data_IF_265082510218
#
_entry.id   IF_265082510218
#
_cell.length_a   1.000
_cell.length_b   1.000
_cell.length_c   1.000
_cell.angle_alpha   90.00
_cell.angle_beta   90.00
_cell.angle_gamma   90.00
#
_symmetry.space_group_name_H-M   'P 1'
#
loop_
_entity.id
_entity.type
_entity.pdbx_description
1 polymer ?
#
# COMPACT_ATOMS: atom_id res chain seq x y z
N UNK A 1 23.48 -11.93 30.96
CA UNK A 1 22.28 -11.93 30.06
C UNK A 1 21.35 -11.49 30.75
N UNK A 2 20.69 -10.10 30.25
CA UNK A 2 19.42 -9.15 30.92
C UNK A 2 18.66 -9.32 29.38
N UNK A 3 17.20 -8.91 29.23
CA UNK A 3 16.22 -9.04 28.15
C UNK A 3 15.22 -7.98 28.65
N UNK A 4 15.23 -7.42 27.71
CA UNK A 4 14.25 -5.93 27.66
C UNK A 4 13.66 -6.54 26.31
N UNK A 5 11.94 -6.28 27.03
CA UNK A 5 10.84 -6.05 25.28
C UNK A 5 11.17 -4.53 25.20
N UNK A 6 11.27 -3.94 24.11
CA UNK A 6 11.45 -3.07 23.21
C UNK A 6 10.37 -2.82 22.14
N UNK A 7 10.21 -1.49 21.62
CA UNK A 7 9.75 -1.12 20.46
C UNK A 7 8.53 -0.99 20.43
N UNK A 8 7.73 -1.53 19.60
CA UNK A 8 6.40 -1.47 19.17
C UNK A 8 5.73 -1.95 20.94
N UNK A 9 5.78 -3.13 21.19
CA UNK A 9 5.14 -3.96 22.08
C UNK A 9 5.08 -2.52 23.64
N UNK A 10 6.67 -1.78 23.81
CA UNK A 10 6.76 -1.05 24.74
C UNK A 10 5.50 0.24 24.59
N UNK A 11 5.84 0.77 23.42
CA UNK A 11 4.76 2.08 23.15
C UNK A 11 3.72 1.53 23.09
N UNK A 12 3.02 0.73 22.17
CA UNK A 12 1.59 0.16 22.09
C UNK A 12 1.19 -0.29 23.25
N UNK A 13 1.80 -0.35 24.01
CA UNK A 13 1.22 -0.77 25.86
C UNK A 13 1.53 0.28 26.43
N UNK A 14 2.56 1.78 26.30
CA UNK A 14 2.09 2.72 26.86
C UNK A 14 0.46 3.53 26.41
N UNK A 15 0.04 3.18 25.16
CA UNK A 15 -1.01 4.18 24.12
C UNK A 15 -1.68 3.21 24.59
N UNK A 16 -2.16 2.27 25.34
CA UNK A 16 -3.28 1.51 25.92
C UNK A 16 -3.30 0.43 24.47
N UNK A 17 -3.03 0.39 23.26
CA UNK A 17 -3.40 -0.76 22.27
C UNK A 17 -2.76 -1.99 22.64
N UNK A 18 -3.98 -2.59 22.18
CA UNK A 18 -3.09 -4.19 21.79
C UNK A 18 -1.73 -4.27 21.50
N UNK A 19 -1.11 -5.38 22.06
CA UNK A 19 0.53 -5.56 21.68
C UNK A 19 0.13 -7.40 20.91
N UNK A 20 0.66 -6.66 19.90
CA UNK A 20 0.31 -8.22 18.58
C UNK A 20 1.23 -8.88 18.70
N UNK A 21 2.90 -8.40 18.74
CA UNK A 21 4.09 -8.91 18.18
C UNK A 21 4.69 -8.34 19.44
N UNK A 22 5.86 -9.35 20.04
CA UNK A 22 6.69 -8.78 21.16
C UNK A 22 8.55 -8.81 20.80
N UNK A 23 9.21 -8.00 20.65
CA UNK A 23 10.68 -7.91 20.34
C UNK A 23 11.14 -7.70 21.46
N UNK A 24 12.34 -8.23 21.74
CA UNK A 24 13.06 -8.67 23.06
C UNK A 24 14.96 -8.27 22.70
N UNK A 25 15.13 -7.38 23.22
CA UNK A 25 16.50 -7.16 22.84
C UNK A 25 17.48 -7.87 24.51
N UNK A 26 18.59 -8.70 23.98
CA UNK A 26 19.05 -9.35 24.92
C UNK A 26 20.84 -8.24 24.76
N UNK A 27 21.21 -8.14 26.16
CA UNK A 27 22.02 -7.73 26.86
C UNK A 27 22.98 -8.55 27.34
N UNK A 28 24.46 -8.46 27.10
CA UNK A 28 25.52 -9.35 27.57
C UNK A 28 25.40 -10.54 27.47
N UNK A 29 25.08 -10.81 26.44
CA UNK A 29 24.83 -12.40 25.80
C UNK A 29 25.46 -12.41 24.49
N UNK A 30 25.90 -13.65 23.99
CA UNK A 30 26.64 -14.20 22.70
C UNK A 30 25.43 -15.17 22.10
N UNK A 31 25.71 -15.34 20.46
CA UNK A 31 25.12 -15.82 19.82
C UNK A 31 25.24 -17.34 19.68
N UNK A 32 26.20 -17.96 20.70
CA UNK A 32 26.53 -19.03 21.29
C UNK A 32 25.70 -19.06 22.54
N UNK A 33 25.14 -18.48 23.42
CA UNK A 33 24.33 -18.51 24.49
C UNK A 33 23.40 -18.70 24.53
N UNK A 34 23.05 -18.02 23.44
CA UNK A 34 21.42 -18.17 22.95
C UNK A 34 21.32 -19.66 22.04
N UNK A 35 22.19 -19.81 21.48
CA UNK A 35 22.26 -21.53 20.82
C UNK A 35 21.88 -22.22 22.06
N UNK A 36 22.75 -22.30 23.06
CA UNK A 36 23.11 -23.31 23.78
C UNK A 36 22.14 -23.36 25.04
N UNK A 37 20.87 -22.62 25.08
CA UNK A 37 19.82 -22.28 25.48
C UNK A 37 18.45 -22.63 24.25
N UNK A 38 18.48 -23.36 23.43
CA UNK A 38 18.03 -23.39 22.31
C UNK A 38 17.23 -22.40 21.42
N UNK A 39 17.82 -21.44 21.25
CA UNK A 39 17.12 -20.28 20.25
C UNK A 39 17.72 -20.72 19.08
N UNK A 40 16.64 -20.29 18.06
CA UNK A 40 17.06 -20.75 16.68
C UNK A 40 17.27 -19.94 15.83
N UNK A 41 18.03 -19.50 15.06
CA UNK A 41 18.65 -18.00 14.48
C UNK A 41 17.76 -17.87 13.12
N UNK A 42 16.98 -16.71 13.10
CA UNK A 42 16.58 -16.11 11.93
C UNK A 42 17.59 -14.97 10.85
N UNK A 43 17.37 -15.52 9.73
CA UNK A 43 18.24 -14.57 8.88
C UNK A 43 19.63 -15.56 8.93
N UNK A 44 20.44 -14.56 7.77
CA UNK A 44 22.13 -14.61 7.75
C UNK A 44 22.54 -13.80 7.75
N UNK A 45 22.49 -12.20 7.79
CA UNK A 45 22.75 -11.33 8.40
C UNK A 45 22.40 -10.53 9.90
N UNK A 46 21.77 -11.09 10.43
CA UNK A 46 20.91 -10.60 11.94
C UNK A 46 21.16 -11.71 13.14
N UNK A 47 21.66 -11.39 13.66
CA UNK A 47 21.71 -12.05 14.90
C UNK A 47 20.17 -12.11 15.55
N UNK A 48 19.05 -12.48 14.92
CA UNK A 48 17.60 -12.64 15.71
C UNK A 48 17.70 -13.97 15.56
N UNK A 49 17.00 -13.99 16.84
CA UNK A 49 16.37 -15.55 17.24
C UNK A 49 15.32 -15.83 17.88
N UNK A 50 14.59 -17.01 17.51
CA UNK A 50 13.35 -17.01 18.19
C UNK A 50 13.21 -18.14 19.36
N UNK A 51 12.43 -17.49 20.15
CA UNK A 51 12.46 -18.27 21.69
C UNK A 51 11.86 -19.79 21.08
N UNK A 52 12.27 -20.58 22.11
CA UNK A 52 12.12 -22.00 21.81
C UNK A 52 10.68 -22.29 22.20
N UNK A 53 10.11 -21.72 22.80
CA UNK A 53 8.93 -22.18 23.98
C UNK A 53 7.40 -21.34 23.08
N UNK A 54 8.22 -19.82 23.18
CA UNK A 54 7.13 -18.60 22.60
C UNK A 54 7.38 -17.97 21.13
N UNK A 55 8.08 -18.62 20.44
CA UNK A 55 8.81 -18.23 18.83
C UNK A 55 8.82 -16.53 18.62
N UNK A 56 8.63 -15.67 20.04
CA UNK A 56 8.88 -14.59 20.24
C UNK A 56 10.58 -14.07 19.59
N UNK A 57 10.47 -12.71 19.09
CA UNK A 57 11.75 -12.67 18.35
C UNK A 57 12.41 -11.56 19.26
N UNK A 58 13.99 -12.50 19.47
CA UNK A 58 15.11 -11.73 20.74
C UNK A 58 16.72 -11.62 19.51
N UNK A 59 16.40 -10.46 19.49
CA UNK A 59 17.53 -9.36 18.85
C UNK A 59 19.25 -9.68 19.78
N UNK A 60 20.42 -9.70 19.77
CA UNK A 60 21.89 -9.42 19.90
C UNK A 60 21.89 -8.06 20.09
N UNK A 61 21.90 -7.00 21.67
CA UNK A 61 22.49 -5.64 21.14
C UNK A 61 23.39 -5.51 20.24
N UNK A 62 23.58 -4.38 19.35
CA UNK A 62 24.41 -4.40 18.42
C UNK A 62 24.95 -2.58 18.46
N UNK A 63 25.73 -2.83 17.76
CA UNK A 63 26.65 -1.34 16.88
C UNK A 63 26.45 -1.47 15.33
N UNK A 64 26.35 -1.13 14.44
CA UNK A 64 26.13 -0.74 13.27
C UNK A 64 27.24 0.08 12.54
N UNK A 65 28.13 -0.35 11.78
CA UNK A 65 28.99 0.55 11.10
C UNK A 65 28.87 1.12 9.75
N UNK A 66 28.82 1.85 8.62
CA UNK A 66 28.26 2.10 7.63
C UNK A 66 30.00 2.18 7.21
N UNK A 67 30.05 1.38 6.37
CA UNK A 67 31.43 1.33 5.43
C UNK A 67 31.78 1.60 4.16
N UNK A 68 30.66 2.00 3.55
CA UNK A 68 30.11 2.28 1.98
C UNK A 68 28.74 2.79 2.04
N UNK A 69 28.91 3.87 1.23
CA UNK A 69 27.01 3.99 0.14
C UNK A 69 26.62 2.85 -0.16
N UNK A 70 25.03 2.96 0.35
CA UNK A 70 24.33 1.72 -0.43
C UNK A 70 24.27 0.73 0.91
N UNK A 71 23.76 -0.34 0.65
CA UNK A 71 23.15 -1.44 1.71
C UNK A 71 24.31 -3.06 1.77
N UNK A 72 25.28 -2.96 1.09
CA UNK A 72 26.44 -3.66 1.38
C UNK A 72 27.38 -3.13 2.47
N UNK A 73 27.18 -1.78 2.79
CA UNK A 73 27.94 -1.26 3.67
C UNK A 73 27.79 -1.21 5.23
N UNK A 74 27.40 -2.15 5.74
CA UNK A 74 27.11 -2.31 6.85
C UNK A 74 28.07 -3.76 8.04
N UNK A 75 28.55 -3.45 8.98
CA UNK A 75 29.04 -4.21 9.38
C UNK A 75 28.76 -4.98 10.90
N UNK A 76 27.84 -5.51 11.50
CA UNK A 76 27.60 -5.48 12.40
C UNK A 76 28.21 -6.33 13.44
N UNK A 77 28.30 -5.58 14.32
CA UNK A 77 29.14 -5.72 15.72
C UNK A 77 28.20 -6.01 17.37
N UNK A 78 27.51 -7.28 17.07
CA UNK A 78 27.43 -7.39 18.45
C UNK A 78 28.28 -8.04 19.69
N UNK A 79 28.80 -7.21 19.88
CA UNK A 79 29.65 -7.42 21.29
C UNK A 79 28.75 -7.48 22.86
N UNK A 80 29.09 -8.62 23.18
CA UNK A 80 28.77 -8.73 25.21
C UNK A 80 28.40 -7.18 25.71
N UNK A 81 29.64 -6.51 25.02
CA UNK A 81 29.79 -5.26 25.45
C UNK A 81 29.12 -3.80 25.52
N UNK A 82 28.24 -4.16 24.30
CA UNK A 82 27.16 -3.08 23.73
C UNK A 82 26.21 -3.02 25.07
N UNK A 83 25.75 -2.22 25.12
CA UNK A 83 25.11 -1.29 26.10
C UNK A 83 23.23 -1.44 25.64
N UNK A 84 22.86 -1.74 26.58
CA UNK A 84 20.72 -1.26 26.30
C UNK A 84 20.80 0.22 25.33
N UNK A 85 21.50 1.19 26.12
CA UNK A 85 21.69 3.10 25.52
C UNK A 85 22.01 2.81 24.31
N UNK A 86 23.60 2.22 24.07
CA UNK A 86 23.44 1.97 22.58
C UNK A 86 23.03 1.78 21.24
N UNK A 87 22.24 0.25 21.72
CA UNK A 87 21.38 -0.26 20.83
C UNK A 87 20.12 1.01 20.72
N UNK A 88 19.36 1.47 21.79
CA UNK A 88 17.81 2.26 21.49
C UNK A 88 18.40 3.34 20.93
N UNK A 89 19.92 3.93 20.64
CA UNK A 89 20.14 4.96 20.22
C UNK A 89 20.20 4.93 19.01
N UNK A 90 20.32 3.35 18.12
CA UNK A 90 20.53 3.19 17.02
C UNK A 90 19.03 3.27 16.18
N UNK A 91 17.88 3.04 17.15
CA UNK A 91 16.79 2.52 16.59
C UNK A 91 16.08 4.26 15.47
N UNK A 92 15.27 4.13 14.45
CA UNK A 92 14.25 5.46 14.11
C UNK A 92 14.06 6.44 14.81
N UNK A 93 12.99 5.88 15.65
CA UNK A 93 12.10 6.93 16.43
C UNK A 93 12.36 6.97 17.79
N UNK A 94 12.15 8.17 18.77
CA UNK A 94 12.21 7.89 20.13
C UNK A 94 10.80 7.15 20.07
N UNK A 95 9.72 6.94 19.97
CA UNK A 95 8.70 6.15 20.85
C UNK A 95 8.99 4.63 20.49
N UNK A 96 9.97 4.50 19.54
CA UNK A 96 10.55 2.94 19.98
C UNK A 96 11.98 2.84 20.29
N UNK A 97 12.22 4.09 20.71
CA UNK A 97 13.56 3.69 21.36
C UNK A 97 13.54 3.57 22.77
N UNK A 98 12.37 3.04 23.06
CA UNK A 98 12.28 2.52 24.77
C UNK A 98 12.67 1.06 25.42
N UNK A 99 12.63 1.04 26.48
CA UNK A 99 13.06 -0.92 26.63
C UNK A 99 12.12 -0.92 28.31
N UNK A 100 11.94 -2.33 27.81
CA UNK A 100 11.46 -2.54 29.38
C UNK A 100 11.56 -3.46 29.90
N UNK A 101 12.23 -3.69 31.49
CA UNK A 101 12.43 -4.89 31.95
C UNK A 101 11.46 -6.14 32.21
N UNK A 102 11.45 -7.41 32.73
CA UNK A 102 11.04 -8.22 33.60
C UNK A 102 10.46 -7.69 34.31
N UNK A 103 10.66 -6.48 35.62
CA UNK A 103 9.81 -5.78 36.44
C UNK A 103 8.98 -4.46 35.87
N UNK A 104 8.96 -4.28 34.78
CA UNK A 104 8.23 -3.87 34.36
C UNK A 104 8.53 -2.21 34.65
N UNK A 105 9.82 -2.19 34.84
CA UNK A 105 10.66 -0.49 34.73
C UNK A 105 11.25 -0.42 33.25
N UNK A 106 10.68 1.28 32.64
CA UNK A 106 10.62 1.61 31.36
C UNK A 106 12.20 2.41 31.89
N UNK A 107 13.25 2.11 30.50
CA UNK A 107 13.99 2.67 30.16
C UNK A 107 13.71 3.75 28.68
N UNK A 108 14.26 4.80 29.52
CA UNK A 108 13.68 5.96 28.42
C UNK A 108 14.99 6.94 28.13
N UNK A 109 16.05 6.39 27.48
CA UNK A 109 17.26 7.40 27.40
C UNK A 109 16.97 8.67 26.64
N UNK A 110 16.47 8.71 26.08
CA UNK A 110 15.85 9.27 24.71
C UNK A 110 14.32 10.62 24.77
N UNK A 111 13.76 10.09 25.54
CA UNK A 111 12.44 11.05 25.66
C UNK A 111 11.22 10.29 25.13
N UNK A 112 11.30 9.10 24.71
CA UNK A 112 10.15 8.48 23.67
C UNK A 112 8.67 8.80 24.70
N UNK A 113 8.71 8.61 25.95
CA UNK A 113 7.53 9.09 26.75
C UNK A 113 6.79 10.83 26.29
N UNK A 114 7.34 11.12 26.34
CA UNK A 114 7.21 12.90 26.28
C UNK A 114 6.94 12.95 24.59
N UNK A 115 7.48 12.27 23.52
CA UNK A 115 7.10 12.26 22.76
C UNK A 115 6.13 11.67 22.23
N UNK A 116 5.57 10.53 22.93
CA UNK A 116 4.46 9.75 22.60
C UNK A 116 3.20 10.71 23.83
N UNK A 117 3.69 11.17 24.60
CA UNK A 117 2.67 12.22 24.99
C UNK A 117 2.22 13.46 24.39
N UNK A 118 3.30 13.95 23.75
CA UNK A 118 3.45 15.19 22.71
C UNK A 118 2.78 14.78 21.24
N UNK A 119 2.33 13.27 21.16
CA UNK A 119 2.26 12.83 19.40
C UNK A 119 3.04 13.74 18.73
N UNK A 120 4.54 13.12 18.93
CA UNK A 120 5.54 13.79 17.84
C UNK A 120 6.37 12.44 17.51
N UNK A 121 6.61 12.26 15.71
CA UNK A 121 7.27 11.88 15.71
C UNK A 121 8.91 12.05 15.78
N UNK A 122 9.67 11.73 16.55
CA UNK A 122 11.30 11.80 16.06
C UNK A 122 11.96 11.53 16.14
N UNK A 123 12.98 11.54 15.36
CA UNK A 123 14.29 10.50 15.06
C UNK A 123 15.26 10.83 16.55
N UNK A 124 15.52 9.17 16.97
CA UNK A 124 16.29 9.25 17.96
C UNK A 124 17.70 10.26 17.85
N UNK A 125 18.36 9.34 17.16
CA UNK A 125 19.85 10.10 17.22
C UNK A 125 20.59 10.44 15.43
N UNK A 126 21.56 10.96 15.11
CA UNK A 126 22.26 10.97 13.62
C UNK A 126 22.92 10.10 12.84
N UNK A 127 22.35 8.66 13.88
CA UNK A 127 22.83 7.37 13.26
C UNK A 127 21.56 7.07 12.24
N UNK A 128 20.53 8.19 12.19
CA UNK A 128 19.18 8.04 11.67
C UNK A 128 19.85 8.04 9.86
N UNK A 129 20.77 9.37 9.68
CA UNK A 129 20.95 9.23 8.35
C UNK A 129 21.92 8.12 7.81
N UNK A 130 22.19 6.88 8.69
CA UNK A 130 23.33 5.85 7.99
C UNK A 130 22.45 4.90 7.13
N UNK A 131 20.62 4.61 7.58
CA UNK A 131 19.75 4.35 6.61
C UNK A 131 18.69 5.15 6.51
N UNK A 132 18.49 5.13 4.50
CA UNK A 132 17.83 6.13 4.29
C UNK A 132 16.37 5.15 4.06
N UNK A 133 16.18 4.10 4.48
CA UNK A 133 14.51 3.83 4.63
C UNK A 133 14.46 4.18 5.71
N UNK A 134 14.95 4.67 6.50
CA UNK A 134 13.71 5.21 8.02
C UNK A 134 13.18 6.50 7.44
N UNK A 135 13.66 6.94 6.39
CA UNK A 135 12.41 8.39 5.86
C UNK A 135 11.34 7.39 5.43
N UNK A 136 11.28 6.38 4.77
CA UNK A 136 9.75 5.44 4.59
C UNK A 136 8.81 5.28 5.99
N UNK A 137 9.73 4.50 6.45
CA UNK A 137 9.69 4.34 8.30
C UNK A 137 8.79 5.41 9.04
N UNK A 138 9.42 6.50 8.68
CA UNK A 138 8.73 7.66 9.56
C UNK A 138 7.53 7.91 8.67
N UNK A 139 7.36 7.98 7.48
CA UNK A 139 6.25 8.16 6.42
C UNK A 139 5.28 7.56 6.82
N UNK A 140 5.58 5.69 6.98
CA UNK A 140 4.63 4.81 7.56
C UNK A 140 4.04 5.26 8.90
N UNK A 141 4.93 5.17 9.83
CA UNK A 141 4.39 5.83 11.41
C UNK A 141 3.62 6.54 11.40
N UNK A 142 3.60 7.59 10.23
CA UNK A 142 2.48 8.95 10.17
C UNK A 142 1.38 8.75 9.17
N UNK A 143 1.17 7.68 8.88
CA UNK A 143 0.17 6.74 8.10
C UNK A 143 -0.74 6.01 9.26
N UNK A 144 -0.02 5.52 10.28
CA UNK A 144 -0.45 4.60 11.33
C UNK A 144 -0.95 5.21 12.73
N UNK A 145 -0.05 6.41 13.14
CA UNK A 145 -0.42 7.34 14.13
C UNK A 145 -1.13 8.75 13.67
N UNK A 146 -2.01 8.83 12.59
CA UNK A 146 -2.30 9.86 12.02
C UNK A 146 -2.16 11.03 12.63
N UNK A 147 -2.37 11.12 14.05
CA UNK A 147 -2.93 12.50 14.56
C UNK A 147 -1.46 12.67 15.37
N UNK A 148 -0.05 12.12 14.88
CA UNK A 148 1.01 12.64 15.06
C UNK A 148 1.59 13.45 14.32
N UNK A 149 2.51 14.54 14.96
CA UNK A 149 3.14 15.75 14.30
C UNK A 149 4.65 15.00 13.90
N UNK A 150 5.43 15.59 12.68
CA UNK A 150 6.89 15.40 12.55
C UNK A 150 7.61 16.66 13.32
N UNK A 151 8.58 15.85 14.15
CA UNK A 151 9.32 17.06 15.28
C UNK A 151 10.55 17.40 13.94
N UNK A 152 9.94 19.11 14.11
CA UNK A 152 11.09 20.42 12.89
C UNK A 152 12.29 19.53 12.63
N UNK A 153 13.15 19.06 13.20
CA UNK A 153 14.82 18.52 13.29
C UNK A 153 14.55 17.56 12.54
N UNK A 154 13.04 16.35 12.88
CA UNK A 154 13.68 14.98 12.17
C UNK A 154 13.28 15.79 10.24
N UNK A 155 12.13 16.21 9.95
CA UNK A 155 12.10 16.65 8.85
C UNK A 155 13.20 17.35 8.04
N UNK A 156 13.79 18.43 8.91
CA UNK A 156 15.26 19.11 8.39
C UNK A 156 16.22 18.16 7.65
N UNK A 157 15.79 17.23 8.91
CA UNK A 157 17.35 15.72 8.48
C UNK A 157 16.68 15.42 7.75
N UNK A 158 15.41 14.72 6.83
CA UNK A 158 14.81 13.92 5.64
C UNK A 158 15.14 14.54 4.65
N UNK A 159 14.67 16.13 4.74
CA UNK A 159 15.39 16.98 3.52
C UNK A 159 16.61 16.66 3.35
N UNK A 160 17.80 16.80 4.25
CA UNK A 160 19.04 17.06 4.21
C UNK A 160 19.37 15.55 3.14
N UNK A 161 18.75 14.77 3.70
CA UNK A 161 19.09 12.94 2.99
C UNK A 161 18.71 13.01 2.18
N UNK A 162 17.28 13.35 1.48
CA UNK A 162 17.01 13.45 0.39
C UNK A 162 17.96 14.61 -0.38
N UNK A 163 18.37 15.55 -0.25
CA UNK A 163 18.88 16.26 -1.09
C UNK A 163 20.46 16.16 -1.56
N UNK A 164 20.71 15.16 -0.47
CA UNK A 164 21.73 14.21 -0.68
C UNK A 164 21.89 13.04 -1.38
N UNK A 165 21.08 12.61 -1.94
CA UNK A 165 20.65 11.79 -3.05
C UNK A 165 20.22 10.59 -1.99
N UNK A 166 20.29 10.15 -0.92
CA UNK A 166 20.63 8.71 -0.37
C UNK A 166 19.42 8.03 -0.40
N UNK A 167 18.41 8.84 -0.68
CA UNK A 167 17.19 8.12 -1.28
C UNK A 167 17.10 7.21 -2.70
N UNK A 168 18.02 7.72 -3.53
CA UNK A 168 18.36 6.94 -4.81
C UNK A 168 19.11 5.96 -5.03
N UNK A 169 19.59 5.57 -3.92
CA UNK A 169 20.31 4.32 -2.76
C UNK A 169 19.46 3.15 -2.81
N UNK A 170 18.02 3.91 -2.46
CA UNK A 170 17.44 2.36 -1.85
C UNK A 170 17.05 1.52 -2.82
N UNK A 171 17.14 0.22 -2.59
CA UNK A 171 16.57 -1.09 -3.14
C UNK A 171 14.98 -1.21 -3.25
N UNK A 172 14.68 -1.42 -4.65
CA UNK A 172 13.25 -1.41 -4.48
C UNK A 172 11.94 -1.91 -3.90
N UNK A 173 12.91 -3.01 -3.30
CA UNK A 173 12.04 -4.06 -2.37
C UNK A 173 11.54 -3.18 -1.32
N UNK A 174 12.63 -2.69 -0.75
CA UNK A 174 12.30 -2.26 0.36
C UNK A 174 11.20 -0.89 0.73
N UNK A 175 11.70 -0.34 -0.79
CA UNK A 175 10.54 0.74 -1.01
C UNK A 175 9.75 0.61 -1.03
N UNK A 176 8.84 -0.60 -1.48
CA UNK A 176 7.80 -1.78 -2.14
C UNK A 176 6.92 -2.12 -0.52
N UNK A 177 8.37 -2.53 0.41
CA UNK A 177 7.29 -2.79 1.58
C UNK A 177 7.05 -1.91 2.10
N UNK A 178 8.07 -0.82 2.45
CA UNK A 178 7.24 0.43 3.16
C UNK A 178 6.16 1.01 2.63
N UNK A 179 6.03 0.97 1.11
CA UNK A 179 4.46 1.64 0.67
C UNK A 179 3.49 0.82 0.69
N UNK A 180 4.00 -0.74 0.58
CA UNK A 180 2.55 -1.43 0.71
C UNK A 180 1.84 -1.68 1.99
N UNK A 181 2.86 -1.39 3.48
CA UNK A 181 2.57 -1.52 4.76
C UNK A 181 2.16 -0.24 5.21
N UNK A 182 2.54 1.35 4.57
CA UNK A 182 1.80 1.97 5.07
C UNK A 182 0.71 2.57 4.39
N UNK A 183 0.33 1.60 2.99
CA UNK A 183 -1.36 2.00 2.78
C UNK A 183 -2.09 1.03 3.02
N UNK A 184 -1.65 0.25 3.93
CA UNK A 184 -2.34 -0.64 5.00
C UNK A 184 -2.91 -0.01 6.38
N UNK A 185 -1.94 1.05 6.45
CA UNK A 185 -2.80 1.94 7.81
C UNK A 185 -4.17 2.68 7.25
N UNK A 186 -4.40 2.97 8.99
CA UNK A 186 -5.84 3.92 9.16
C UNK A 186 -5.92 5.01 8.17
N UNK A 187 -4.74 5.62 7.93
CA UNK A 187 -4.87 7.14 7.13
C UNK A 187 -3.47 6.92 6.37
N UNK A 188 -3.43 6.14 5.50
CA UNK A 188 -2.52 6.26 4.32
C UNK A 188 -2.31 7.35 3.94
N UNK A 189 -2.80 8.92 3.44
CA UNK A 189 -2.61 9.68 3.28
C UNK A 189 -1.31 10.66 3.48
N UNK A 190 -1.35 10.39 5.24
CA UNK A 190 0.06 10.64 5.70
C UNK A 190 1.47 10.55 5.57
N UNK A 191 1.37 9.33 5.30
CA UNK A 191 2.66 8.96 4.22
C UNK A 191 2.84 9.53 3.14
N UNK A 192 2.43 10.00 2.23
CA UNK A 192 2.44 10.32 0.90
C UNK A 192 3.06 11.61 1.20
N UNK A 193 2.20 12.61 2.27
CA UNK A 193 2.62 14.12 2.58
C UNK A 193 3.65 14.17 3.24
N UNK A 194 4.25 13.16 4.08
CA UNK A 194 5.38 13.35 5.15
C UNK A 194 6.41 13.41 3.91
N UNK A 195 5.82 12.11 2.76
CA UNK A 195 7.34 12.18 1.55
C UNK A 195 7.14 13.30 0.76
N UNK A 196 6.07 14.33 0.81
CA UNK A 196 6.24 15.03 0.07
C UNK A 196 6.63 16.27 0.84
N UNK A 197 6.75 16.42 1.75
CA UNK A 197 6.74 17.73 2.71
C UNK A 197 8.97 17.30 3.04
N UNK A 198 9.17 16.09 2.49
CA UNK A 198 10.73 15.84 2.85
C UNK A 198 10.85 16.14 1.45
N UNK A 199 10.77 15.59 0.24
CA UNK A 199 10.94 15.64 -0.75
C UNK A 199 11.37 14.59 -1.38
N UNK A 200 10.97 13.49 -0.51
CA UNK A 200 11.48 12.27 -1.37
C UNK A 200 10.66 11.93 -2.12
N UNK A 201 9.09 12.02 -2.29
CA UNK A 201 7.83 11.69 -2.94
C UNK A 201 8.73 11.40 -4.93
N UNK A 202 9.42 13.06 -4.71
CA UNK A 202 9.51 13.16 -6.14
C UNK A 202 10.53 12.14 -6.49
N UNK A 203 11.13 11.58 -5.92
CA UNK A 203 12.47 10.71 -6.08
C UNK A 203 11.79 9.06 -6.25
N UNK A 204 11.07 8.95 -5.02
CA UNK A 204 10.11 7.26 -4.94
C UNK A 204 9.05 7.33 -6.28
N UNK A 205 8.12 7.96 -6.19
CA UNK A 205 6.86 8.12 -6.72
C UNK A 205 6.75 9.32 -7.78
N UNK A 206 7.38 10.02 -8.69
CA UNK A 206 7.46 10.72 -9.24
C UNK A 206 6.15 11.07 -10.27
N UNK A 207 5.41 10.15 -10.75
CA UNK A 207 3.91 9.62 -10.77
C UNK A 207 3.10 10.49 -10.43
N UNK A 208 3.16 10.20 -8.94
CA UNK A 208 2.08 10.34 -7.93
C UNK A 208 2.11 11.99 -7.84
N UNK A 209 3.26 12.33 -7.38
CA UNK A 209 4.04 13.49 -7.29
C UNK A 209 3.63 14.71 -8.04
N UNK A 210 3.59 14.35 -9.49
CA UNK A 210 3.37 15.05 -10.59
C UNK A 210 1.66 15.41 -10.43
N UNK A 211 1.36 14.81 -9.66
CA UNK A 211 -0.74 14.92 -9.83
C UNK A 211 -0.73 16.84 -8.87
N UNK A 212 -0.06 16.69 -8.13
CA UNK A 212 -0.07 17.75 -7.05
C UNK A 212 0.03 19.35 -7.81
N UNK A 213 -0.92 19.77 -7.72
CA UNK A 213 -1.24 21.26 -8.53
C UNK A 213 -2.00 20.80 -10.19
N UNK A 214 -2.62 20.08 -10.09
CA UNK A 214 -3.01 19.54 -11.33
C UNK A 214 -4.75 19.40 -11.07
N UNK A 215 -5.52 20.18 -11.44
CA UNK A 215 -7.12 20.68 -11.09
C UNK A 215 -8.31 20.18 -11.83
N UNK A 216 -8.72 19.52 -11.05
CA UNK A 216 -10.16 18.93 -11.65
C UNK A 216 -11.17 19.95 -11.57
N UNK A 217 -12.05 19.51 -12.56
CA UNK A 217 -13.47 20.41 -11.75
C UNK A 217 -14.32 20.19 -11.17
N UNK A 218 -14.14 20.88 -10.28
CA UNK A 218 -15.15 21.88 -8.85
C UNK A 218 -16.31 21.01 -8.91
N UNK A 219 -17.21 20.53 -9.94
CA UNK A 219 -18.46 20.10 -9.88
C UNK A 219 -18.41 18.48 -9.25
N UNK A 220 -17.70 17.60 -10.04
CA UNK A 220 -17.04 16.46 -9.10
C UNK A 220 -16.16 16.51 -8.26
N UNK A 221 -15.09 16.99 -8.17
CA UNK A 221 -14.07 17.11 -7.23
C UNK A 221 -14.29 18.68 -6.40
N UNK A 222 -14.57 18.82 -5.54
CA UNK A 222 -14.47 19.47 -4.77
C UNK A 222 -13.47 20.30 -4.35
N UNK A 223 -12.47 19.55 -3.62
CA UNK A 223 -10.93 19.61 -3.42
C UNK A 223 -10.36 19.96 -4.73
N UNK A 224 -10.72 19.94 -5.90
CA UNK A 224 -10.06 20.60 -6.99
C UNK A 224 -8.34 19.94 -7.25
N UNK A 225 -7.65 19.81 -6.27
CA UNK A 225 -6.21 19.17 -6.63
C UNK A 225 -6.36 17.67 -6.52
N UNK A 226 -5.36 17.27 -7.60
CA UNK A 226 -5.79 15.82 -8.03
C UNK A 226 -4.83 15.11 -7.40
N UNK A 227 -3.56 15.79 -6.42
CA UNK A 227 -2.99 15.28 -5.28
C UNK A 227 -3.74 14.69 -3.80
N UNK A 228 -4.60 15.75 -3.71
CA UNK A 228 -5.31 15.68 -2.61
C UNK A 228 -6.72 14.82 -2.95
N UNK A 229 -7.17 14.83 -3.98
CA UNK A 229 -8.24 13.55 -4.12
C UNK A 229 -7.73 12.57 -3.96
N UNK A 230 -6.53 12.08 -4.86
CA UNK A 230 -5.67 10.50 -4.37
C UNK A 230 -5.35 10.25 -3.47
N UNK A 231 -5.25 11.25 -2.29
CA UNK A 231 -5.40 11.19 -0.61
C UNK A 231 -6.14 10.61 -0.07
N UNK A 232 -7.92 11.71 -0.38
CA UNK A 232 -8.62 11.41 -0.17
C UNK A 232 -9.40 9.98 -0.29
N UNK A 233 -8.71 9.41 -1.67
CA UNK A 233 -9.50 8.18 -2.34
C UNK A 233 -8.54 7.00 -1.53
N UNK A 234 -7.72 7.17 -1.18
CA UNK A 234 -6.28 6.18 -0.29
C UNK A 234 -6.75 5.51 0.99
N UNK A 235 -7.39 7.16 1.38
CA UNK A 235 -8.02 7.19 3.08
C UNK A 235 -9.13 6.15 3.11
N UNK A 236 -10.10 6.69 2.21
CA UNK A 236 -11.73 6.24 2.05
C UNK A 236 -11.18 4.36 1.96
N UNK A 237 -10.37 4.16 0.78
CA UNK A 237 -9.86 2.77 0.54
C UNK A 237 -9.63 2.27 1.91
N UNK A 238 -9.10 2.87 2.66
CA UNK A 238 -8.67 2.23 3.93
C UNK A 238 -9.77 2.15 4.90
N UNK A 239 -11.08 2.84 4.79
CA UNK A 239 -12.22 2.89 5.60
C UNK A 239 -13.21 2.15 5.56
N UNK A 240 -12.83 1.85 4.06
CA UNK A 240 -13.95 0.56 3.07
C UNK A 240 -13.27 -0.96 3.75
N UNK A 241 -12.07 -1.14 5.03
CA UNK A 241 -11.66 -2.56 4.63
C UNK A 241 -10.54 -3.26 3.57
N UNK A 242 -10.28 -2.43 2.46
CA UNK A 242 -10.18 -2.85 1.59
C UNK A 242 -8.62 -3.25 1.24
N UNK A 243 -8.54 -4.19 0.84
CA UNK A 243 -7.23 -4.97 0.66
C UNK A 243 -6.09 -4.55 -0.17
N UNK A 244 -5.15 -4.45 0.35
CA UNK A 244 -3.94 -4.01 -0.67
C UNK A 244 -3.68 -3.64 -2.59
N UNK A 245 -3.92 -4.76 -2.89
CA UNK A 245 -4.59 -4.73 -4.18
C UNK A 245 -5.44 -3.36 -4.58
N UNK A 246 -6.47 -3.79 -4.01
CA UNK A 246 -7.34 -1.92 -4.29
C UNK A 246 -6.73 -0.60 -3.64
N UNK A 247 -6.26 -0.96 -2.57
CA UNK A 247 -5.36 0.27 -1.55
C UNK A 247 -4.20 0.93 -3.08
N UNK A 248 -3.42 0.31 -3.61
CA UNK A 248 -2.37 0.34 -4.64
C UNK A 248 -3.21 0.96 -6.16
N UNK A 249 -3.98 0.17 -5.89
CA UNK A 249 -5.29 0.60 -7.21
C UNK A 249 -5.70 2.14 -7.53
N UNK A 250 -6.33 2.15 -6.11
CA UNK A 250 -6.44 3.59 -5.95
C UNK A 250 -5.78 4.65 -5.92
N UNK A 251 -4.23 4.18 -5.71
CA UNK A 251 -3.09 5.19 -5.35
C UNK A 251 -3.00 5.84 -6.91
N UNK A 252 -3.19 4.77 -7.42
CA UNK A 252 -2.58 4.96 -8.97
C UNK A 252 -3.86 5.12 -10.18
N UNK A 253 -4.89 4.94 -10.15
CA UNK A 253 -6.02 5.16 -11.07
C UNK A 253 -6.05 6.56 -11.57
N UNK A 254 -5.02 7.74 -10.82
CA UNK A 254 -5.51 8.63 -12.03
C UNK A 254 -4.26 9.56 -12.35
N UNK A 255 -2.88 8.30 -12.33
CA UNK A 255 -1.90 9.50 -12.95
C UNK A 255 -1.88 9.95 -14.09
N UNK A 256 -2.56 9.34 -14.93
CA UNK A 256 -2.53 10.54 -16.62
C UNK A 256 -3.30 11.57 -16.45
N UNK A 257 -3.16 12.11 -15.68
CA UNK A 257 -3.92 13.42 -15.37
C UNK A 257 -3.24 14.39 -15.64
N UNK A 258 -1.82 13.77 -14.53
CA UNK A 258 -0.41 15.08 -14.77
C UNK A 258 0.28 15.06 -15.90
N UNK A 259 -0.27 13.92 -16.99
CA UNK A 259 0.50 14.03 -18.51
C UNK A 259 -0.87 15.52 -19.21
N UNK A 260 -1.67 15.85 -18.82
CA UNK A 260 -2.85 16.49 -19.22
C UNK A 260 -1.96 17.86 -19.89
N UNK A 261 -2.19 17.98 -21.26
CA UNK A 261 -1.92 19.50 -21.59
C UNK A 261 -2.87 20.69 -20.94
N UNK A 262 -2.07 21.55 -21.20
CA UNK A 262 -2.69 22.86 -20.13
C UNK A 262 -4.13 23.30 -20.79
N UNK A 263 -3.94 23.32 -22.09
CA UNK A 263 -5.34 23.65 -22.88
C UNK A 263 -6.40 22.53 -22.56
N UNK A 264 -6.12 21.60 -22.25
CA UNK A 264 -7.26 20.87 -22.20
C UNK A 264 -7.11 20.05 -20.34
N UNK A 265 -6.46 21.20 -19.55
CA UNK A 265 -7.28 21.40 -18.46
C UNK A 265 -8.67 21.92 -18.14
N UNK A 266 -9.43 21.86 -17.04
CA UNK A 266 -9.84 20.80 -15.63
C UNK A 266 -10.33 19.46 -16.38
N UNK A 267 -10.06 19.10 -18.04
CA UNK A 267 -11.17 17.71 -18.34
C UNK A 267 -10.45 16.55 -18.13
N UNK A 268 -9.22 16.33 -18.58
CA UNK A 268 -8.19 15.62 -18.63
C UNK A 268 -8.49 14.09 -20.00
N UNK A 269 -8.74 14.33 -20.86
CA UNK A 269 -9.34 13.52 -21.68
C UNK A 269 -8.17 12.42 -21.99
N UNK A 270 -8.56 11.02 -21.94
CA UNK A 270 -7.60 10.20 -22.22
C UNK A 270 -6.86 9.56 -21.44
N UNK A 271 -6.88 10.28 -19.27
CA UNK A 271 -5.94 10.00 -18.80
C UNK A 271 -6.09 8.55 -18.21
N UNK A 272 -7.42 7.79 -18.38
CA UNK A 272 -7.56 6.54 -18.56
C UNK A 272 -5.96 5.53 -18.77
N UNK A 273 -5.88 5.85 -19.90
CA UNK A 273 -5.00 5.24 -21.09
C UNK A 273 -3.45 5.79 -20.68
N UNK A 274 -2.90 7.08 -20.53
CA UNK A 274 -1.96 7.41 -19.75
C UNK A 274 -1.38 6.76 -18.51
N UNK A 275 -2.65 7.06 -17.48
CA UNK A 275 -2.24 5.93 -16.28
C UNK A 275 -1.66 4.75 -16.63
N UNK A 276 -2.78 4.11 -17.37
CA UNK A 276 -2.31 2.71 -17.77
C UNK A 276 -0.81 2.30 -18.12
N UNK A 277 -0.42 3.27 -18.59
CA UNK A 277 1.35 3.87 -19.44
C UNK A 277 1.85 4.01 -18.63
N UNK A 278 1.26 4.88 -17.05
CA UNK A 278 2.98 5.23 -15.89
C UNK A 278 2.55 3.71 -15.22
N UNK A 279 1.43 3.62 -14.80
CA UNK A 279 1.60 2.03 -13.87
C UNK A 279 2.83 1.06 -14.23
N UNK A 280 2.52 0.71 -15.29
CA UNK A 280 3.82 -0.50 -15.73
C UNK A 280 5.13 -0.23 -15.26
N UNK A 281 5.94 0.75 -15.98
CA UNK A 281 7.09 1.45 -15.08
C UNK A 281 7.42 1.34 -14.15
N UNK A 282 6.30 2.32 -13.55
CA UNK A 282 6.15 2.37 -12.27
C UNK A 282 6.46 1.03 -11.15
N UNK A 283 5.55 -0.13 -11.32
CA UNK A 283 5.30 -1.62 -11.07
C UNK A 283 6.70 -2.37 -11.02
N UNK A 284 7.18 -1.80 -12.56
CA UNK A 284 8.47 -2.67 -12.96
C UNK A 284 9.45 -1.95 -12.33
N UNK A 285 9.59 -1.04 -11.80
CA UNK A 285 10.91 0.18 -10.95
C UNK A 285 10.81 -0.31 -9.65
N UNK A 286 9.09 -0.43 -8.73
CA UNK A 286 9.02 -0.65 -7.86
C UNK A 286 9.10 -2.32 -7.32
N UNK A 287 9.72 -2.98 -8.47
CA UNK A 287 8.68 -4.87 -8.01
C UNK A 287 7.93 -5.06 -7.36
N UNK A 288 6.75 -4.10 -8.08
CA UNK A 288 5.18 -4.41 -7.20
C UNK A 288 4.40 -5.87 -7.70
N UNK A 289 4.28 -6.47 -6.73
CA UNK A 289 3.34 -7.74 -7.01
C UNK A 289 2.34 -7.30 -8.26
N UNK A 290 2.41 -8.71 -8.77
CA UNK A 290 0.94 -8.78 -9.83
C UNK A 290 -0.08 -8.38 -9.91
N UNK A 291 -0.61 -9.08 -8.22
CA UNK A 291 -1.98 -8.82 -8.35
C UNK A 291 -1.93 -7.47 -7.99
N UNK A 292 -1.23 -6.53 -7.72
CA UNK A 292 -1.15 -5.21 -6.97
C UNK A 292 -1.56 -4.09 -8.61
N UNK A 293 -0.52 -5.20 -9.25
CA UNK A 293 -0.47 -4.14 -10.90
C UNK A 293 -1.33 -4.66 -11.46
N UNK A 294 -2.03 -5.65 -11.76
CA UNK A 294 -3.26 -5.82 -12.35
C UNK A 294 -4.38 -5.44 -12.00
N UNK A 295 -4.50 -5.50 -10.86
CA UNK A 295 -6.17 -4.56 -10.42
C UNK A 295 -5.39 -3.31 -10.52
N UNK A 296 -4.06 -2.54 -10.21
CA UNK A 296 -4.19 -1.33 -10.84
C UNK A 296 -4.92 -1.04 -11.95
N UNK A 297 -3.87 -1.36 -13.33
CA UNK A 297 -4.38 -1.48 -14.20
C UNK A 297 -5.66 -1.41 -14.69
N UNK A 298 -6.36 -2.44 -14.48
CA UNK A 298 -7.71 -2.68 -15.02
C UNK A 298 -8.40 -1.39 -13.74
N UNK A 299 -8.44 -0.85 -12.85
CA UNK A 299 -9.00 0.32 -12.55
C UNK A 299 -8.69 1.24 -13.24
N UNK A 300 -7.17 2.00 -13.37
CA UNK A 300 -6.93 2.81 -13.86
C UNK A 300 -7.41 3.01 -15.37
N UNK A 301 -7.88 1.56 -16.07
CA UNK A 301 -8.22 2.20 -17.46
C UNK A 301 -10.15 1.71 -17.11
N UNK A 302 -10.77 1.24 -16.64
CA UNK A 302 -11.68 1.46 -16.77
C UNK A 302 -12.94 2.06 -15.73
N UNK A 303 -12.47 2.59 -14.99
CA UNK A 303 -13.14 3.35 -13.47
C UNK A 303 -13.90 4.42 -13.96
N UNK A 304 -13.84 5.48 -14.98
CA UNK A 304 -14.61 6.00 -16.06
C UNK A 304 -15.77 5.55 -16.68
N UNK A 305 -15.82 3.95 -17.13
CA UNK A 305 -16.69 3.19 -17.31
C UNK A 305 -17.23 2.86 -16.37
N UNK A 306 -17.41 2.38 -15.20
CA UNK A 306 -17.58 1.66 -13.80
C UNK A 306 -18.42 2.80 -13.45
N UNK A 307 -17.72 4.13 -13.38
CA UNK A 307 -18.67 5.22 -12.76
C UNK A 307 -19.99 5.60 -13.09
N UNK A 308 -20.36 5.32 -14.92
CA UNK A 308 -20.95 5.24 -16.01
C UNK A 308 -21.53 4.24 -16.62
N UNK A 309 -21.83 3.43 -15.58
CA UNK A 309 -21.91 2.04 -15.70
C UNK A 309 -23.77 2.03 -16.56
N UNK A 310 -24.28 2.76 -15.34
CA UNK A 310 -26.09 2.92 -16.22
C UNK A 310 -25.73 3.64 -17.21
N UNK A 311 -25.23 4.49 -18.40
CA UNK A 311 -25.10 4.67 -19.55
C UNK A 311 -24.52 3.97 -20.57
N UNK A 312 -24.08 2.76 -20.37
CA UNK A 312 -23.25 2.07 -20.93
C UNK A 312 -24.33 1.18 -21.46
N UNK A 313 -23.88 0.17 -23.20
CA UNK A 313 -25.08 -0.55 -23.96
C UNK A 313 -24.56 -2.20 -23.22
N UNK A 314 -25.70 -2.88 -23.18
CA UNK A 314 -25.49 -4.32 -22.55
C UNK A 314 -24.04 -5.08 -23.47
N UNK A 315 -23.67 -4.63 -24.83
CA UNK A 315 -22.77 -5.17 -24.91
C UNK A 315 -21.22 -4.86 -24.70
N UNK A 316 -21.55 -3.41 -24.56
CA UNK A 316 -20.05 -2.56 -24.08
C UNK A 316 -20.11 -2.86 -21.83
N UNK A 317 -21.63 -3.74 -21.37
CA UNK A 317 -20.98 -3.54 -19.87
C UNK A 317 -20.50 -5.32 -20.21
N UNK A 318 -20.70 -6.23 -21.03
CA UNK A 318 -20.38 -7.47 -21.26
C UNK A 318 -18.74 -7.43 -21.59
N UNK A 319 -18.27 -6.18 -22.37
CA UNK A 319 -16.84 -6.05 -22.81
C UNK A 319 -16.18 -5.56 -21.83
N UNK A 320 -16.49 -4.85 -20.88
CA UNK A 320 -15.96 -4.10 -19.68
C UNK A 320 -15.87 -5.76 -18.58
N UNK A 321 -17.08 -6.64 -18.63
CA UNK A 321 -17.52 -7.85 -17.80
C UNK A 321 -16.16 -8.52 -18.41
N UNK A 322 -16.11 -9.14 -19.22
CA UNK A 322 -14.98 -9.57 -20.04
C UNK A 322 -13.68 -8.84 -19.58
N UNK A 323 -13.14 -8.19 -20.03
CA UNK A 323 -12.05 -7.36 -20.09
C UNK A 323 -11.47 -7.16 -18.70
N UNK A 324 -12.16 -7.31 -17.46
CA UNK A 324 -11.82 -7.18 -16.21
C UNK A 324 -11.48 -8.54 -15.85
N UNK A 325 -12.22 -9.97 -16.82
CA UNK A 325 -11.97 -11.63 -16.24
C UNK A 325 -13.12 -11.62 -15.43
N UNK A 326 -14.13 -10.45 -15.28
CA UNK A 326 -15.33 -11.13 -14.13
C UNK A 326 -15.69 -12.24 -14.03
N UNK A 327 -16.19 -12.89 -14.97
CA UNK A 327 -16.40 -13.96 -14.96
C UNK A 327 -15.81 -15.64 -14.61
N UNK A 328 -14.19 -15.44 -14.87
CA UNK A 328 -13.58 -16.43 -13.83
C UNK A 328 -12.78 -16.21 -12.45
N UNK A 329 -13.10 -14.66 -12.74
CA UNK A 329 -12.51 -13.62 -11.22
C UNK A 329 -13.73 -13.03 -10.47
N UNK A 330 -14.69 -13.29 -10.16
CA UNK A 330 -15.48 -12.68 -9.99
C UNK A 330 -14.99 -11.64 -8.27
N UNK A 331 -14.05 -12.15 -7.62
CA UNK A 331 -13.68 -11.94 -6.31
C UNK A 331 -12.73 -10.34 -6.96
N UNK A 332 -11.60 -10.87 -7.73
CA UNK A 332 -10.85 -9.56 -8.04
C UNK A 332 -11.34 -8.45 -8.87
N UNK A 333 -12.74 -8.70 -9.34
CA UNK A 333 -13.95 -7.44 -10.01
C UNK A 333 -14.51 -6.79 -8.77
N UNK A 334 -14.65 -7.66 -7.92
CA UNK A 334 -15.27 -6.99 -6.28
C UNK A 334 -14.14 -6.36 -6.02
N UNK A 335 -13.15 -6.48 -6.27
CA UNK A 335 -11.84 -5.75 -5.82
C UNK A 335 -11.62 -4.31 -6.33
N UNK A 336 -11.98 -4.42 -7.92
CA UNK A 336 -12.27 -3.31 -8.51
C UNK A 336 -13.14 -2.42 -8.41
N UNK A 337 -14.08 -2.87 -8.19
CA UNK A 337 -15.43 -1.99 -7.77
C UNK A 337 -15.41 -1.40 -6.44
N UNK A 338 -14.56 -1.70 -5.72
CA UNK A 338 -14.44 -1.37 -4.55
C UNK A 338 -12.94 -0.32 -4.59
N UNK A 339 -12.28 -0.28 -5.44
CA UNK A 339 -11.14 1.19 -5.44
C UNK A 339 -12.25 1.88 -5.94
N UNK A 340 -13.22 1.58 -7.39
CA UNK A 340 -13.90 2.67 -7.82
C UNK A 340 -14.91 2.98 -6.72
N UNK A 341 -15.71 2.74 -5.95
CA UNK A 341 -16.52 2.97 -4.48
C UNK A 341 -15.53 4.01 -3.99
N UNK A 342 -13.82 3.90 -3.72
CA UNK A 342 -13.10 4.42 -2.76
C UNK A 342 -12.65 5.71 -3.61
N UNK A 343 -12.51 5.50 -4.70
CA UNK A 343 -12.88 6.57 -5.70
C UNK A 343 -13.81 8.07 -5.57
N UNK A 344 -15.00 7.28 -5.71
CA UNK A 344 -16.70 8.01 -5.76
C UNK A 344 -16.70 8.96 -4.37
N UNK A 345 -16.04 7.81 -3.15
CA UNK A 345 -16.54 8.68 -1.57
C UNK A 345 -14.90 9.28 -1.51
N UNK A 346 -14.28 9.37 -2.27
CA UNK A 346 -13.17 9.72 -1.52
C UNK A 346 -12.99 10.85 -2.19
N UNK A 347 -14.20 12.34 -1.88
CA UNK A 347 -13.94 13.23 -2.08
C UNK A 347 -14.65 14.09 -1.24
N UNK A 348 -14.53 15.96 -1.11
CA UNK A 348 -14.62 16.37 -0.15
C UNK A 348 -16.66 16.58 -0.45
N UNK A 349 -17.05 16.30 0.91
CA UNK A 349 -18.38 15.45 1.13
C UNK A 349 -18.77 14.81 0.76
N UNK A 350 -18.25 13.66 0.47
CA UNK A 350 -19.21 12.46 -0.53
C UNK A 350 -18.51 11.41 0.37
N UNK A 351 -18.22 11.12 1.46
CA UNK A 351 -17.71 10.11 2.14
C UNK A 351 -18.88 8.89 2.69
N UNK A 352 -20.28 9.76 2.64
CA UNK A 352 -21.22 8.64 3.07
C UNK A 352 -22.06 8.73 1.58
N UNK A 353 -22.24 9.14 0.42
CA UNK A 353 -22.66 8.99 -0.49
C UNK A 353 -23.14 7.69 -0.79
N UNK A 354 -24.01 6.75 -1.43
CA UNK A 354 -24.35 5.54 -1.88
C UNK A 354 -23.46 5.45 -3.28
N UNK A 355 -22.74 4.31 -3.43
CA UNK A 355 -22.29 4.09 -4.87
C UNK A 355 -22.83 3.00 -5.67
N UNK A 356 -23.96 3.15 -6.18
CA UNK A 356 -25.17 1.86 -6.51
C UNK A 356 -24.22 1.30 -7.75
N UNK A 357 -23.76 1.48 -8.09
CA UNK A 357 -22.91 0.99 -9.55
C UNK A 357 -22.23 0.16 -9.33
N UNK A 358 -21.75 -0.60 -8.38
CA UNK A 358 -20.98 -1.46 -7.82
C UNK A 358 -21.89 -2.99 -7.75
N UNK A 359 -23.29 -2.51 -7.13
CA UNK A 359 -24.35 -3.35 -7.24
C UNK A 359 -24.84 -4.06 -8.67
N UNK A 360 -25.32 -2.56 -9.29
CA UNK A 360 -25.26 -3.11 -10.66
C UNK A 360 -24.94 -3.51 -11.95
N UNK A 361 -22.98 -3.61 -11.53
CA UNK A 361 -22.27 -4.57 -11.96
C UNK A 361 -22.03 -5.64 -11.72
N UNK A 362 -22.40 -6.12 -10.41
CA UNK A 362 -22.57 -7.59 -9.93
C UNK A 362 -24.04 -8.05 -10.10
N UNK A 363 -25.43 -7.41 -10.25
CA UNK A 363 -26.66 -8.34 -10.93
C UNK A 363 -25.94 -8.10 -12.29
N UNK A 364 -25.53 -7.33 -13.05
CA UNK A 364 -24.76 -7.50 -14.45
C UNK A 364 -24.22 -8.45 -14.77
N UNK A 365 -22.82 -8.88 -13.83
CA UNK A 365 -22.32 -10.28 -13.81
C UNK A 365 -22.97 -11.41 -13.27
N UNK A 366 -23.94 -11.48 -12.43
CA UNK A 366 -24.92 -12.81 -12.10
C UNK A 366 -25.76 -13.00 -13.61
N UNK A 367 -26.04 -12.14 -13.93
CA UNK A 367 -26.95 -12.66 -15.04
C UNK A 367 -26.10 -13.41 -15.90
N UNK A 368 -25.17 -12.82 -16.84
CA UNK A 368 -24.26 -13.14 -17.48
C UNK A 368 -23.57 -15.01 -17.57
N UNK A 369 -23.40 -14.82 -15.88
CA UNK A 369 -22.60 -16.45 -15.33
C UNK A 369 -23.90 -17.64 -14.95
N UNK A 370 -24.91 -17.05 -15.10
CA UNK A 370 -26.62 -17.50 -14.90
C UNK A 370 -26.91 -18.41 -16.87
N UNK A 371 -26.10 -18.08 -17.58
CA UNK A 371 -25.96 -18.53 -19.41
C UNK A 371 -25.50 -20.12 -19.00
N UNK A 372 -26.12 -21.09 -19.55
CA UNK A 372 -26.02 -22.27 -19.57
C UNK A 372 -24.62 -22.19 -21.09
N UNK A 373 -23.49 -22.24 -20.70
CA UNK A 373 -22.58 -21.97 -21.95
C UNK A 373 -22.63 -23.88 -21.99
N UNK A 374 -22.48 -24.41 -21.44
CA UNK A 374 -22.64 -25.96 -22.21
C UNK A 374 -23.62 -26.31 -22.99
N UNK A 375 -24.95 -26.44 -22.55
CA UNK A 375 -26.19 -26.71 -23.60
C UNK A 375 -25.96 -25.37 -25.13
N UNK A 376 -25.60 -23.97 -24.58
CA UNK A 376 -25.24 -23.84 -25.88
C UNK A 376 -24.14 -24.04 -26.91
N UNK A 377 -23.10 -24.83 -26.01
CA UNK A 377 -21.80 -25.57 -27.09
C UNK A 377 -21.95 -26.41 -27.56
N UNK A 378 -23.60 -27.73 -27.02
CA UNK A 378 -23.82 -28.84 -27.80
C UNK A 378 -24.67 -28.41 -28.87
N UNK A 379 -26.05 -27.31 -28.45
CA UNK A 379 -26.79 -27.11 -29.48
C UNK A 379 -25.74 -26.71 -30.56
N UNK A 380 -24.99 -25.96 -30.65
CA UNK A 380 -24.42 -25.64 -32.23
C UNK A 380 -23.63 -26.46 -32.23
N UNK A 381 -22.99 -27.14 -31.78
CA UNK A 381 -22.08 -28.01 -32.35
C UNK A 381 -22.60 -29.30 -32.64
N UNK A 382 -24.06 -29.48 -32.40
CA UNK A 382 -25.12 -30.71 -33.25
C UNK A 382 -25.07 -30.28 -34.45
N UNK A 383 -25.28 -29.01 -34.93
CA UNK A 383 -25.75 -27.86 -36.02
C UNK A 383 -24.49 -27.78 -36.83
N UNK A 384 -23.45 -28.15 -36.66
CA UNK A 384 -21.57 -27.48 -37.27
C UNK A 384 -21.10 -28.62 -38.39
N UNK A 385 -20.64 -28.42 -39.28
CA UNK A 385 -20.06 -28.84 -40.30
C UNK A 385 -19.07 -28.96 -40.08
N UNK A 386 -18.17 -27.98 -39.18
CA UNK A 386 -16.32 -28.29 -39.27
C UNK A 386 -16.42 -27.87 -37.21
N UNK A 387 -15.43 -28.40 -36.69
CA UNK A 387 -14.61 -27.73 -35.58
C UNK A 387 -14.63 -26.47 -35.38
N UNK A 388 -13.79 -25.87 -36.13
CA UNK A 388 -13.54 -24.61 -36.93
C UNK A 388 -15.03 -23.25 -36.68
N UNK A 389 -15.98 -23.95 -37.40
CA UNK A 389 -17.13 -23.32 -37.80
C UNK A 389 -18.00 -23.29 -36.63
N UNK A 390 -17.53 -24.57 -35.79
CA UNK A 390 -18.54 -24.39 -34.78
C UNK A 390 -18.12 -23.77 -33.45
N UNK A 391 -16.65 -23.48 -33.45
CA UNK A 391 -15.95 -22.39 -32.25
C UNK A 391 -16.52 -21.29 -32.35
N UNK A 392 -16.38 -20.79 -33.62
CA UNK A 392 -16.93 -19.56 -34.17
C UNK A 392 -18.41 -19.09 -33.61
N UNK A 393 -18.98 -20.43 -33.93
CA UNK A 393 -20.29 -19.71 -33.74
C UNK A 393 -21.24 -20.15 -32.10
N UNK A 394 -20.59 -21.22 -31.23
CA UNK A 394 -20.23 -21.23 -30.16
C UNK A 394 -19.89 -19.81 -29.23
N UNK A 395 -18.93 -19.30 -29.92
CA UNK A 395 -18.41 -18.03 -29.51
C UNK A 395 -19.47 -16.91 -29.62
N UNK A 396 -19.87 -16.45 -30.43
CA UNK A 396 -21.27 -15.38 -30.99
C UNK A 396 -22.39 -15.57 -30.64
N UNK A 397 -23.40 -16.67 -30.34
CA UNK A 397 -24.24 -17.34 -29.59
C UNK A 397 -24.14 -17.40 -28.38
N UNK A 398 -23.04 -17.28 -27.46
CA UNK A 398 -22.90 -17.68 -25.69
C UNK A 398 -22.97 -16.09 -25.81
N UNK A 399 -22.02 -15.26 -26.69
CA UNK A 399 -22.32 -13.15 -26.67
C UNK A 399 -23.46 -12.91 -26.81
N UNK A 400 -24.28 -13.44 -27.68
CA UNK A 400 -25.79 -12.99 -27.81
C UNK A 400 -26.40 -13.13 -26.80
N UNK A 401 -26.51 -14.72 -26.51
CA UNK A 401 -27.38 -14.86 -25.18
C UNK A 401 -26.73 -13.97 -24.00
N UNK A 402 -25.47 -13.46 -23.60
CA UNK A 402 -24.90 -13.03 -22.72
C UNK A 402 -25.45 -11.55 -22.68
N UNK A 403 -25.69 -10.81 -23.59
CA UNK A 403 -26.13 -9.42 -24.33
C UNK A 403 -27.80 -9.36 -24.03
N UNK A 404 -28.55 -10.55 -24.48
CA UNK A 404 -29.47 -10.83 -23.70
C UNK A 404 -30.22 -10.26 -22.53
N UNK A 405 -29.32 -11.37 -21.96
CA UNK A 405 -29.47 -11.71 -20.15
C UNK A 405 -29.35 -9.98 -19.47
N UNK A 406 -28.53 -9.35 -20.58
CA UNK A 406 -28.16 -7.67 -19.58
C UNK A 406 -28.99 -7.32 -19.87
N UNK A 407 -29.72 -7.18 -21.53
CA UNK A 407 -30.88 -6.24 -21.46
C UNK A 407 -31.58 -6.54 -20.47
N UNK A 408 -32.19 -7.95 -20.41
CA UNK A 408 -33.26 -8.11 -19.40
C UNK A 408 -32.62 -7.54 -17.94
N UNK A 409 -31.84 -7.40 -17.75
CA UNK A 409 -31.67 -7.08 -15.89
C UNK A 409 -31.10 -5.49 -16.41
N UNK A 410 -30.82 -4.49 -17.19
CA UNK A 410 -31.19 -3.22 -17.79
C UNK A 410 -32.50 -2.89 -17.07
N UNK A 411 -33.54 -3.49 -17.77
CA UNK A 411 -35.32 -3.18 -17.80
C UNK A 411 -35.61 -4.44 -17.32
N UNK A 412 -36.07 -4.43 -15.89
CA UNK A 412 -36.83 -5.35 -14.91
C UNK A 412 -37.97 -4.80 -15.57
N UNK A 413 -39.36 -5.58 -15.84
CA UNK A 413 -39.83 -4.47 -16.77
C UNK A 413 -40.96 -4.71 -15.25
#
# INVERSE_FOLDING_TARGET
MKTYAVGGAVRDELLGLAVTDRDWVVVGATPEMLLARGFLPVGRDFPVFLHPRSHEEYALARTERKTAPGYTGFVFHASPEVTLEEDLRRRDLTINAMAKDEAGMVFDPHGGRDDLAAKVLRHVSPAFAEDPVRILRVARFAARFHDFGLAPETLALMRRMVAAGEVDALVPERVWQEIARGLMEARPSRMFEVLRECGALSRLLPEVDALGGVPQRADFHPEVDTFVHVMMVIDMAAQLGSPLPTRFAALTHDLGKAQTPVGLLPRHPGHEQHSVALILPLCQRLKVPAECRELARLVARYHGDIHRCDELRPATTLDLLEACDALRRPQRFGQVLLACEADYRGRLGWTERAYPQAATLLRALTAVRTIDAGGIACAVSATAETSAAASHRIAAALRAARIEALTRAKNPG
#
